data_IF_604066451031
#
_entry.id   IF_604066451031
#
_cell.length_a   1.000
_cell.length_b   1.000
_cell.length_c   1.000
_cell.angle_alpha   90.00
_cell.angle_beta   90.00
_cell.angle_gamma   90.00
#
_symmetry.space_group_name_H-M   'P 1'
#
loop_
_entity.id
_entity.type
_entity.pdbx_description
1 polymer ?
#
# COMPACT_ATOMS: atom_id res chain seq x y z
N UNK A 1 32.12 57.36 -43.25
CA UNK A 1 31.99 58.31 -42.19
C UNK A 1 31.01 57.83 -41.07
N UNK A 2 31.72 57.59 -40.10
CA UNK A 2 31.51 57.00 -38.51
C UNK A 2 30.81 58.76 -38.20
N UNK A 3 29.51 59.13 -37.76
CA UNK A 3 29.34 60.41 -37.69
C UNK A 3 29.14 59.80 -35.77
N UNK A 4 29.55 60.47 -34.68
CA UNK A 4 29.34 60.63 -33.09
C UNK A 4 27.90 61.27 -32.77
N UNK A 5 26.95 60.56 -32.69
CA UNK A 5 25.54 60.90 -31.71
C UNK A 5 25.81 61.90 -30.79
N UNK A 6 25.18 63.15 -30.30
CA UNK A 6 25.54 63.23 -29.21
C UNK A 6 24.14 63.20 -28.35
N UNK A 7 24.58 63.18 -26.62
CA UNK A 7 23.63 62.70 -26.05
C UNK A 7 22.34 62.91 -25.93
N UNK A 8 22.03 64.16 -26.64
CA UNK A 8 21.01 65.03 -27.02
C UNK A 8 20.18 64.52 -28.46
N UNK A 9 20.82 63.65 -29.17
CA UNK A 9 20.04 63.23 -30.44
C UNK A 9 20.09 61.23 -30.01
N UNK A 10 19.94 60.99 -29.23
CA UNK A 10 20.13 59.76 -28.16
C UNK A 10 18.84 59.61 -27.40
N UNK A 11 19.10 60.69 -26.75
CA UNK A 11 17.34 61.11 -26.12
C UNK A 11 16.23 61.11 -26.65
N UNK A 12 15.68 60.04 -26.26
CA UNK A 12 13.64 60.40 -26.97
C UNK A 12 12.64 60.79 -25.65
N UNK A 13 12.60 62.24 -25.99
CA UNK A 13 11.40 62.76 -25.04
C UNK A 13 10.59 62.38 -25.26
N UNK A 14 9.72 60.89 -24.41
CA UNK A 14 8.59 60.31 -24.89
C UNK A 14 8.39 61.64 -23.15
N UNK A 15 7.04 62.34 -23.65
CA UNK A 15 6.47 62.52 -23.00
C UNK A 15 5.06 62.13 -22.40
N UNK A 16 4.71 60.81 -21.70
CA UNK A 16 4.31 60.31 -21.15
C UNK A 16 2.81 60.90 -20.50
N UNK A 17 2.08 60.96 -20.88
CA UNK A 17 0.79 61.77 -20.82
C UNK A 17 0.46 60.56 -19.26
N UNK A 18 -0.18 61.56 -18.42
CA UNK A 18 -0.03 60.93 -16.62
C UNK A 18 -1.16 60.48 -16.55
N UNK A 19 -2.26 60.34 -17.67
CA UNK A 19 -3.43 60.10 -17.69
C UNK A 19 -3.71 58.41 -18.21
N UNK A 20 -2.36 58.23 -19.16
CA UNK A 20 -2.83 56.78 -19.44
C UNK A 20 -3.47 55.37 -18.22
N UNK A 21 -4.58 55.29 -18.38
CA UNK A 21 -5.09 54.61 -17.63
C UNK A 21 -4.21 53.26 -18.14
N UNK A 22 -3.50 52.13 -16.86
CA UNK A 22 -3.09 51.06 -17.76
C UNK A 22 -3.78 49.96 -18.07
N UNK A 23 -3.94 49.96 -19.63
CA UNK A 23 -4.75 49.25 -20.58
C UNK A 23 -4.16 47.40 -20.10
N UNK A 24 -4.44 46.96 -19.56
CA UNK A 24 -4.10 45.14 -19.75
C UNK A 24 -4.15 44.59 -20.95
N UNK A 25 -5.44 45.37 -22.13
CA UNK A 25 -5.46 44.61 -23.10
C UNK A 25 -4.42 45.64 -24.32
N UNK A 26 -3.45 44.55 -24.89
CA UNK A 26 -2.69 45.28 -26.13
C UNK A 26 -3.85 44.89 -27.38
N UNK A 27 -4.45 45.82 -27.84
CA UNK A 27 -4.74 45.81 -28.71
C UNK A 27 -4.46 45.08 -29.96
N UNK A 28 -3.54 44.70 -30.31
CA UNK A 28 -3.15 43.55 -31.72
C UNK A 28 -2.81 42.37 -31.32
N UNK A 29 -3.72 42.28 -29.75
CA UNK A 29 -3.69 40.62 -29.55
C UNK A 29 -5.49 40.14 -29.14
N UNK A 30 -6.17 41.32 -29.50
CA UNK A 30 -7.26 40.70 -28.68
C UNK A 30 -8.11 39.64 -29.55
N UNK A 31 -7.80 39.84 -30.77
CA UNK A 31 -8.29 37.95 -31.93
C UNK A 31 -7.54 36.98 -31.42
N UNK A 32 -6.49 37.23 -30.66
CA UNK A 32 -5.68 35.82 -30.57
C UNK A 32 -6.47 35.86 -29.58
N UNK A 33 -6.44 36.55 -28.31
CA UNK A 33 -7.10 35.95 -27.01
C UNK A 33 -8.54 35.73 -27.24
N UNK A 34 -9.84 36.01 -27.69
CA UNK A 34 -10.93 35.44 -28.61
C UNK A 34 -10.75 34.11 -28.69
N UNK A 35 -10.13 33.86 -29.81
CA UNK A 35 -9.95 32.57 -30.08
C UNK A 35 -9.34 31.79 -29.14
N UNK A 36 -8.38 32.09 -28.12
CA UNK A 36 -7.98 31.01 -27.46
C UNK A 36 -8.81 31.52 -25.92
N UNK A 37 -9.62 32.28 -25.52
CA UNK A 37 -10.77 31.53 -24.96
C UNK A 37 -12.00 31.18 -25.31
N UNK A 38 -12.35 31.13 -26.77
CA UNK A 38 -13.39 30.08 -27.01
C UNK A 38 -12.67 28.62 -27.16
N UNK A 39 -11.21 28.57 -27.14
CA UNK A 39 -10.66 27.16 -27.19
C UNK A 39 -10.58 26.33 -25.97
N UNK A 40 -10.00 26.90 -24.80
CA UNK A 40 -9.95 26.96 -23.48
C UNK A 40 -11.36 26.79 -22.93
N UNK A 41 -12.50 26.76 -23.73
CA UNK A 41 -13.82 26.47 -23.31
C UNK A 41 -14.16 24.49 -24.20
N UNK A 42 -13.56 24.16 -24.93
CA UNK A 42 -13.71 22.87 -25.20
C UNK A 42 -12.87 21.86 -24.99
N UNK A 43 -13.59 21.21 -24.04
CA UNK A 43 -13.53 20.27 -23.49
C UNK A 43 -13.26 18.59 -24.11
N UNK A 44 -12.95 18.56 -25.62
CA UNK A 44 -12.31 17.59 -26.74
C UNK A 44 -10.89 16.98 -26.26
N UNK A 45 -11.29 15.43 -26.21
CA UNK A 45 -9.73 15.24 -26.34
C UNK A 45 -8.96 15.12 -27.27
N UNK A 46 -7.35 15.32 -27.48
CA UNK A 46 -6.48 15.80 -28.24
C UNK A 46 -6.93 16.94 -28.76
N UNK A 47 -7.46 18.09 -28.32
CA UNK A 47 -7.76 19.45 -29.03
C UNK A 47 -6.71 20.21 -28.42
N UNK A 48 -5.48 20.35 -29.09
CA UNK A 48 -4.62 21.31 -28.27
C UNK A 48 -4.58 22.74 -29.20
N UNK A 49 -3.75 23.55 -28.69
CA UNK A 49 -3.86 25.24 -29.48
C UNK A 49 -1.98 25.12 -29.68
N UNK A 50 -2.19 25.82 -31.13
CA UNK A 50 -0.46 26.21 -31.49
C UNK A 50 -0.95 27.87 -31.41
N UNK A 51 0.21 28.26 -30.67
CA UNK A 51 0.62 29.52 -31.16
C UNK A 51 1.50 30.15 -31.47
N UNK A 52 2.00 30.64 -32.80
CA UNK A 52 3.12 31.08 -33.77
C UNK A 52 3.17 32.47 -33.14
N UNK A 53 4.70 32.82 -32.53
CA UNK A 53 4.65 33.92 -32.58
C UNK A 53 6.08 33.93 -32.21
N UNK A 54 6.69 35.14 -31.55
CA UNK A 54 8.16 35.44 -31.20
C UNK A 54 7.70 35.59 -29.98
N UNK A 55 7.58 34.75 -28.81
CA UNK A 55 7.10 34.91 -27.01
C UNK A 55 8.46 35.68 -26.75
N UNK A 56 8.79 36.67 -26.43
CA UNK A 56 9.39 37.61 -25.12
C UNK A 56 8.99 36.89 -23.88
N UNK A 57 9.64 37.46 -22.91
CA UNK A 57 9.38 36.90 -21.87
C UNK A 57 7.86 37.76 -20.64
N UNK A 58 8.08 38.80 -21.44
CA UNK A 58 6.54 39.67 -21.11
C UNK A 58 5.49 39.23 -21.58
N UNK A 59 5.47 38.65 -23.37
CA UNK A 59 4.17 38.58 -23.82
C UNK A 59 4.05 37.28 -23.15
N UNK A 60 4.71 36.16 -23.01
CA UNK A 60 4.45 35.00 -22.17
C UNK A 60 3.54 34.97 -21.10
N UNK A 61 3.98 35.98 -20.18
CA UNK A 61 3.84 36.24 -18.98
C UNK A 61 2.11 37.04 -19.01
N UNK A 62 1.93 37.82 -20.09
CA UNK A 62 0.55 38.45 -20.35
C UNK A 62 -0.35 37.33 -20.81
N UNK A 63 0.05 35.79 -21.79
CA UNK A 63 -0.64 35.24 -22.24
C UNK A 63 -0.65 33.93 -20.90
N UNK A 64 -0.08 34.22 -19.46
CA UNK A 64 0.00 32.83 -18.60
C UNK A 64 -1.50 33.98 -18.03
N UNK A 65 -1.09 35.39 -17.74
CA UNK A 65 -2.52 36.19 -17.17
C UNK A 65 -3.45 36.41 -17.30
N UNK A 66 -3.66 36.24 -18.75
CA UNK A 66 -4.94 35.96 -19.36
C UNK A 66 -5.51 34.99 -19.52
N UNK A 67 -5.10 33.54 -19.48
CA UNK A 67 -5.55 32.38 -18.74
C UNK A 67 -6.04 32.01 -17.50
N UNK A 68 -4.84 32.81 -16.46
CA UNK A 68 -5.13 32.75 -15.11
C UNK A 68 -6.58 33.45 -14.73
N UNK A 69 -6.89 34.57 -15.20
CA UNK A 69 -7.76 35.25 -15.62
C UNK A 69 -9.35 34.73 -15.90
N UNK A 70 -9.10 34.04 -16.65
CA UNK A 70 -10.50 32.93 -17.54
C UNK A 70 -10.94 32.18 -16.60
N UNK A 71 -9.48 31.44 -15.73
CA UNK A 71 -10.24 30.29 -14.95
C UNK A 71 -10.03 30.44 -13.15
N UNK A 72 -10.33 32.02 -13.31
CA UNK A 72 -10.43 32.53 -11.69
C UNK A 72 -11.93 32.12 -11.48
N UNK A 73 -12.72 31.87 -12.01
CA UNK A 73 -13.79 31.55 -11.30
C UNK A 73 -14.73 30.32 -11.78
N UNK A 74 -13.52 29.30 -12.40
CA UNK A 74 -13.71 27.90 -12.43
C UNK A 74 -13.41 27.56 -11.08
N UNK A 75 -13.95 25.92 -10.95
CA UNK A 75 -13.40 24.89 -10.06
C UNK A 75 -12.44 24.22 -9.43
N UNK A 76 -11.43 24.04 -7.86
CA UNK A 76 -10.72 24.36 -8.00
C UNK A 76 -9.94 22.55 -8.22
N UNK A 77 -8.58 22.79 -8.84
CA UNK A 77 -8.52 21.36 -9.19
C UNK A 77 -8.18 20.06 -8.05
N UNK A 78 -8.65 18.96 -8.25
CA UNK A 78 -8.58 18.01 -7.26
C UNK A 78 -6.93 17.68 -6.68
N UNK A 79 -6.76 17.05 -5.93
CA UNK A 79 -5.65 16.16 -5.42
C UNK A 79 -5.56 15.31 -6.19
N UNK A 80 -3.97 14.86 -6.50
CA UNK A 80 -4.16 13.67 -7.13
C UNK A 80 -3.36 12.99 -5.95
N UNK A 81 -3.63 11.39 -5.70
CA UNK A 81 -2.90 10.91 -4.87
C UNK A 81 -2.56 9.32 -5.60
N UNK A 82 -1.59 8.94 -5.55
CA UNK A 82 -1.47 7.45 -5.58
C UNK A 82 -1.33 6.29 -3.96
N UNK A 83 -2.04 5.50 -4.46
CA UNK A 83 -2.76 4.63 -3.42
C UNK A 83 -2.10 3.18 -3.88
N UNK A 84 -1.68 2.65 -2.74
CA UNK A 84 -1.42 1.02 -2.80
C UNK A 84 -2.67 0.21 -2.39
N UNK A 85 -3.30 -0.97 -3.30
CA UNK A 85 -4.57 -1.83 -2.39
C UNK A 85 -3.45 -3.23 -2.19
N UNK A 86 -3.63 -4.16 -3.27
CA UNK A 86 -3.65 -5.41 -4.28
C UNK A 86 -2.43 -5.95 -4.12
N UNK A 87 -1.80 -5.25 -4.86
CA UNK A 87 -0.35 -5.12 -5.38
C UNK A 87 0.69 -3.55 -5.36
N UNK A 88 1.42 -3.59 -4.00
CA UNK A 88 2.81 -2.69 -3.73
C UNK A 88 3.04 -1.80 -5.05
N UNK A 89 3.31 -2.84 -6.15
CA UNK A 89 4.02 -2.21 -7.42
C UNK A 89 3.28 -1.81 -8.36
N UNK A 90 2.04 -1.72 -8.60
CA UNK A 90 0.75 -1.10 -8.99
C UNK A 90 0.18 -0.52 -8.35
N UNK A 91 1.02 1.04 -7.97
CA UNK A 91 -0.08 2.07 -7.30
C UNK A 91 -1.60 2.93 -8.39
N UNK A 92 -2.52 2.66 -7.81
CA UNK A 92 -3.34 3.25 -8.40
C UNK A 92 -3.83 4.68 -8.20
N UNK A 93 -4.39 5.28 -9.11
CA UNK A 93 -4.08 7.20 -9.24
C UNK A 93 -5.59 7.15 -9.06
N UNK A 94 -6.08 7.86 -7.22
CA UNK A 94 -7.31 8.78 -7.22
C UNK A 94 -7.19 10.15 -7.31
N UNK A 95 -8.43 10.92 -7.71
CA UNK A 95 -8.78 12.03 -7.56
C UNK A 95 -9.48 12.62 -6.60
N UNK A 96 -8.73 13.03 -5.45
CA UNK A 96 -9.22 13.21 -4.50
C UNK A 96 -9.47 15.27 -4.11
N UNK A 97 -10.47 15.19 -3.26
CA UNK A 97 -11.34 16.73 -3.59
C UNK A 97 -10.17 17.73 -2.83
N UNK A 98 -9.88 19.19 -3.44
CA UNK A 98 -9.10 20.09 -3.36
C UNK A 98 -8.76 19.78 -1.67
N UNK A 99 -7.37 19.84 -1.93
CA UNK A 99 -6.79 20.09 -0.47
C UNK A 99 -7.26 19.11 0.50
N UNK A 100 -7.96 17.77 0.32
CA UNK A 100 -8.01 16.55 0.80
C UNK A 100 -6.51 15.43 0.53
N UNK A 101 -6.05 15.66 -0.12
CA UNK A 101 -5.23 14.84 -0.24
C UNK A 101 -4.46 14.28 0.91
N UNK A 102 -3.69 15.18 1.39
CA UNK A 102 -2.77 15.27 2.64
C UNK A 102 -4.01 14.27 3.92
N UNK A 103 -4.88 15.02 4.22
CA UNK A 103 -5.86 14.47 4.88
C UNK A 103 -6.70 13.09 4.67
N UNK A 104 -6.47 12.55 3.27
CA UNK A 104 -6.95 11.03 3.24
C UNK A 104 -5.63 10.51 4.00
N UNK A 105 -4.18 10.64 3.24
CA UNK A 105 -2.86 10.22 3.89
C UNK A 105 -2.91 10.48 5.21
N UNK A 106 -3.36 11.34 5.91
CA UNK A 106 -3.35 11.03 7.47
C UNK A 106 -4.05 9.94 7.87
N UNK A 107 -5.49 10.27 7.76
CA UNK A 107 -6.41 9.16 8.28
C UNK A 107 -6.05 7.52 7.60
N UNK A 108 -5.66 7.48 6.66
CA UNK A 108 -5.34 6.05 6.15
C UNK A 108 -3.86 5.72 7.35
N UNK A 109 -3.03 6.94 7.96
CA UNK A 109 -1.77 6.37 8.53
C UNK A 109 -2.63 6.07 10.04
N UNK A 110 -3.61 7.08 10.49
CA UNK A 110 -4.68 7.08 11.91
C UNK A 110 -5.04 5.30 11.92
N UNK A 111 -5.61 4.92 10.86
CA UNK A 111 -6.53 3.88 10.19
C UNK A 111 -5.24 2.37 11.11
N UNK A 112 -3.91 2.45 10.17
CA UNK A 112 -2.80 1.99 10.00
C UNK A 112 -2.68 1.76 11.79
N UNK A 113 -2.71 2.82 12.38
CA UNK A 113 -2.50 2.45 13.75
C UNK A 113 -3.20 2.26 14.67
N UNK A 114 -4.11 2.64 14.21
CA UNK A 114 -5.45 1.58 15.46
C UNK A 114 -5.44 0.50 14.91
N UNK A 115 -5.36 -0.41 13.82
CA UNK A 115 -5.40 -1.39 13.67
C UNK A 115 -3.89 -2.19 14.16
N UNK A 116 -2.82 -1.69 14.44
CA UNK A 116 -2.00 -2.25 15.37
C UNK A 116 -2.32 -2.51 16.82
N UNK A 117 -3.43 -1.57 17.50
CA UNK A 117 -3.60 -1.57 18.36
C UNK A 117 -4.43 -2.39 18.72
N UNK A 118 -5.74 -2.84 17.79
CA UNK A 118 -6.82 -3.58 17.79
C UNK A 118 -6.30 -5.15 17.79
N UNK A 119 -5.21 -5.38 16.68
CA UNK A 119 -4.50 -6.64 17.08
C UNK A 119 -3.17 -6.85 17.98
N UNK A 120 -3.03 -5.90 18.56
CA UNK A 120 -1.92 -6.63 19.57
C UNK A 120 -3.23 -6.87 21.14
N UNK A 121 -4.47 -5.97 20.51
CA UNK A 121 -5.50 -6.52 22.00
C UNK A 121 -6.04 -7.80 21.48
N UNK A 122 -6.14 -8.17 20.12
CA UNK A 122 -6.94 -9.68 19.87
C UNK A 122 -5.57 -10.35 20.54
N UNK A 123 -4.53 -10.47 20.51
CA UNK A 123 -3.43 -11.52 20.87
C UNK A 123 -2.98 -11.92 22.59
N UNK A 124 -3.36 -10.49 22.96
CA UNK A 124 -2.98 -10.28 24.40
C UNK A 124 -4.11 -10.49 25.47
N UNK A 125 -5.32 -10.41 24.27
CA UNK A 125 -6.59 -10.61 25.67
C UNK A 125 -6.91 -12.08 25.80
N UNK A 126 -6.99 -12.09 27.47
CA UNK A 126 -7.62 -13.13 27.76
C UNK A 126 -8.78 -13.43 27.84
N UNK A 127 -9.87 -12.08 27.95
CA UNK A 127 -10.95 -11.93 27.92
C UNK A 127 -12.07 -12.93 26.53
N UNK A 128 -11.76 -13.29 25.58
CA UNK A 128 -12.00 -13.90 24.57
C UNK A 128 -12.07 -15.59 24.87
N UNK A 129 -13.26 -16.04 25.90
CA UNK A 129 -13.35 -17.06 25.88
C UNK A 129 -13.39 -17.95 24.70
N UNK A 130 -14.41 -17.78 23.66
CA UNK A 130 -14.03 -18.64 22.85
C UNK A 130 -12.81 -18.57 22.03
N UNK A 131 -11.83 -17.75 22.04
CA UNK A 131 -10.20 -17.98 21.66
C UNK A 131 -9.75 -19.24 22.24
N UNK A 132 -9.58 -18.62 24.00
CA UNK A 132 -8.94 -19.52 24.83
C UNK A 132 -9.65 -20.73 24.83
N UNK A 133 -10.67 -20.80 24.78
CA UNK A 133 -11.98 -22.61 24.53
C UNK A 133 -10.90 -23.03 23.27
N UNK A 134 -11.06 -22.37 22.13
CA UNK A 134 -10.25 -23.03 20.98
C UNK A 134 -9.11 -23.76 21.15
N UNK A 135 -8.26 -22.57 21.64
CA UNK A 135 -6.59 -23.54 21.83
C UNK A 135 -6.44 -24.39 22.58
N UNK A 136 -7.51 -24.20 24.09
CA UNK A 136 -7.60 -25.17 25.05
C UNK A 136 -8.09 -26.87 24.37
N UNK A 137 -8.82 -26.38 23.62
CA UNK A 137 -9.22 -27.83 22.66
C UNK A 137 -8.08 -28.18 21.40
N UNK A 138 -7.45 -27.37 21.10
CA UNK A 138 -6.61 -28.29 20.15
C UNK A 138 -5.33 -29.17 21.12
N UNK A 139 -4.81 -28.26 22.45
CA UNK A 139 -4.07 -28.97 23.18
C UNK A 139 -4.31 -30.37 24.14
N UNK A 140 -5.35 -30.19 24.23
CA UNK A 140 -6.00 -31.05 24.71
C UNK A 140 -6.28 -32.32 24.22
N UNK A 141 -6.86 -32.65 22.83
CA UNK A 141 -6.84 -33.27 21.85
C UNK A 141 -5.37 -33.46 21.49
N UNK A 142 -4.30 -33.10 21.61
CA UNK A 142 -2.81 -33.02 21.38
C UNK A 142 -2.58 -34.08 22.16
N UNK A 143 -2.77 -33.39 23.82
CA UNK A 143 -2.12 -34.48 24.66
C UNK A 143 -2.64 -35.81 24.79
N UNK A 144 -3.98 -35.81 24.49
CA UNK A 144 -5.08 -37.51 24.10
C UNK A 144 -3.98 -37.90 23.51
N UNK A 145 -4.03 -37.91 22.04
CA UNK A 145 -3.60 -38.52 21.23
C UNK A 145 -2.02 -39.30 21.33
N UNK A 146 -1.17 -37.91 22.09
CA UNK A 146 -0.01 -38.06 22.46
C UNK A 146 -0.08 -39.63 23.72
N UNK A 147 -0.60 -38.99 24.73
CA UNK A 147 -0.83 -40.26 25.26
C UNK A 147 -1.54 -41.35 25.21
N UNK A 148 -2.64 -41.73 24.16
CA UNK A 148 -2.68 -42.59 23.26
C UNK A 148 -1.43 -43.57 22.85
N UNK A 149 -1.04 -42.75 21.52
CA UNK A 149 0.78 -43.12 21.37
C UNK A 149 1.64 -44.01 22.17
N UNK A 150 1.87 -42.79 23.48
CA UNK A 150 2.56 -43.54 24.05
C UNK A 150 2.46 -45.08 24.85
N UNK A 151 1.00 -45.03 25.24
CA UNK A 151 0.13 -45.93 25.59
C UNK A 151 0.43 -47.46 25.02
N UNK A 152 -0.03 -47.30 23.86
CA UNK A 152 0.06 -48.18 22.83
C UNK A 152 1.23 -48.67 22.48
N UNK A 153 2.63 -47.93 22.40
CA UNK A 153 4.08 -48.00 22.34
C UNK A 153 4.44 -49.07 23.53
N UNK A 154 4.19 -48.73 24.87
CA UNK A 154 4.53 -49.17 25.88
C UNK A 154 4.18 -50.52 26.26
N UNK A 155 2.13 -50.72 25.87
CA UNK A 155 1.77 -52.23 25.83
C UNK A 155 2.68 -52.92 24.46
N UNK A 156 3.09 -52.95 23.46
CA UNK A 156 3.82 -53.47 22.33
C UNK A 156 5.45 -53.43 22.98
N UNK A 157 6.04 -53.05 24.24
CA UNK A 157 7.59 -52.78 24.71
C UNK A 157 8.06 -52.13 23.64
N UNK A 158 7.62 -50.67 23.31
CA UNK A 158 8.66 -49.82 22.97
C UNK A 158 8.57 -48.31 23.67
N UNK A 159 9.33 -47.63 23.67
CA UNK A 159 9.68 -45.87 24.30
C UNK A 159 9.06 -45.16 23.06
N UNK A 160 8.79 -44.13 22.99
CA UNK A 160 8.23 -43.26 22.15
C UNK A 160 9.20 -41.96 22.83
N UNK A 161 10.08 -41.44 20.94
CA UNK A 161 10.55 -40.44 21.18
C UNK A 161 10.40 -39.23 20.49
N UNK A 162 10.37 -37.94 20.38
CA UNK A 162 9.85 -36.94 19.82
C UNK A 162 11.01 -36.15 18.87
N UNK A 163 10.96 -36.57 17.35
CA UNK A 163 12.19 -36.16 16.55
C UNK A 163 11.30 -35.03 15.88
N UNK A 164 12.56 -34.38 15.55
CA UNK A 164 12.20 -33.02 14.17
C UNK A 164 11.53 -33.74 13.11
N UNK A 165 11.26 -35.23 12.96
CA UNK A 165 10.74 -35.85 12.02
C UNK A 165 9.42 -36.84 12.37
N UNK A 166 9.06 -36.40 13.34
CA UNK A 166 7.92 -37.13 13.93
C UNK A 166 8.38 -38.00 15.54
N UNK A 167 7.65 -39.28 15.53
CA UNK A 167 7.78 -39.88 16.58
C UNK A 167 9.10 -41.46 16.04
N UNK A 168 10.20 -41.54 17.19
CA UNK A 168 10.69 -42.73 16.81
C UNK A 168 10.63 -43.42 18.15
N UNK A 169 9.89 -44.95 17.96
CA UNK A 169 10.09 -45.90 18.31
C UNK A 169 11.37 -46.58 18.91
N UNK A 170 11.51 -46.60 20.29
CA UNK A 170 12.88 -47.28 20.62
C UNK A 170 12.46 -48.60 21.16
N UNK A 171 12.42 -49.83 21.37
CA UNK A 171 12.28 -51.46 21.75
C UNK A 171 12.76 -50.83 23.50
N UNK A 172 12.01 -51.80 24.24
CA UNK A 172 12.68 -52.33 25.73
C UNK A 172 12.96 -53.45 25.68
N UNK A 173 14.02 -53.48 26.84
CA UNK A 173 14.45 -54.92 27.62
C UNK A 173 13.88 -55.44 28.89
N UNK A 174 14.10 -56.39 28.96
CA UNK A 174 13.19 -56.99 30.39
C UNK A 174 12.81 -56.31 31.55
N UNK A 175 13.70 -55.30 31.63
CA UNK A 175 13.63 -54.64 32.51
C UNK A 175 12.86 -52.81 32.08
N UNK A 176 12.37 -52.83 31.82
CA UNK A 176 11.59 -51.66 30.89
C UNK A 176 12.39 -50.56 30.58
N UNK A 177 13.78 -50.42 30.14
CA UNK A 177 14.42 -49.63 29.69
C UNK A 177 15.03 -49.86 28.36
N UNK A 178 15.03 -48.77 27.72
CA UNK A 178 15.57 -48.30 25.96
C UNK A 178 16.83 -49.52 25.69
N UNK A 179 16.50 -50.33 24.73
CA UNK A 179 17.49 -51.35 24.63
C UNK A 179 18.66 -50.92 23.87
N UNK A 180 19.63 -51.13 24.22
CA UNK A 180 21.35 -50.71 23.81
C UNK A 180 21.36 -51.20 22.24
N UNK A 181 22.07 -50.85 21.23
CA UNK A 181 22.50 -51.56 20.22
C UNK A 181 23.12 -53.11 20.16
N UNK A 182 23.78 -53.29 21.28
CA UNK A 182 24.63 -54.41 21.80
C UNK A 182 23.77 -55.48 22.10
N UNK A 183 22.55 -55.04 22.51
CA UNK A 183 21.14 -55.99 23.38
C UNK A 183 20.57 -56.69 22.06
N UNK A 184 19.97 -55.64 21.36
CA UNK A 184 18.98 -55.72 19.88
C UNK A 184 19.85 -56.55 19.12
N UNK A 185 21.21 -56.31 18.83
CA UNK A 185 22.48 -57.13 17.71
C UNK A 185 22.71 -59.11 18.38
N UNK A 186 22.24 -58.97 20.12
CA UNK A 186 22.66 -60.11 20.53
C UNK A 186 21.13 -61.01 20.58
N UNK A 187 20.04 -60.32 19.80
CA UNK A 187 18.81 -61.07 19.68
C UNK A 187 18.95 -61.72 18.49
N UNK A 188 18.14 -63.32 18.90
CA UNK A 188 17.87 -64.04 17.54
C UNK A 188 16.69 -63.48 16.61
N UNK A 189 17.26 -63.57 15.22
CA UNK A 189 16.19 -63.15 13.90
C UNK A 189 15.42 -62.98 14.12
N UNK A 190 14.43 -64.14 14.40
CA UNK A 190 12.73 -64.65 14.90
C UNK A 190 12.67 -62.88 15.65
N UNK A 191 13.25 -62.76 16.64
CA UNK A 191 13.01 -61.88 17.75
C UNK A 191 13.08 -60.45 17.33
N UNK A 192 14.16 -59.97 16.28
CA UNK A 192 14.43 -58.68 15.39
C UNK A 192 13.33 -58.91 14.37
N UNK A 193 12.52 -59.64 13.60
CA UNK A 193 11.69 -59.69 12.67
C UNK A 193 10.36 -58.95 13.36
N UNK A 194 10.38 -59.31 14.82
CA UNK A 194 9.07 -59.30 15.62
C UNK A 194 9.27 -57.91 15.78
N UNK A 195 10.45 -57.60 16.28
CA UNK A 195 10.48 -56.18 17.15
C UNK A 195 10.34 -54.82 15.64
N UNK A 196 10.69 -55.27 14.47
CA UNK A 196 10.98 -54.50 13.33
C UNK A 196 9.44 -54.50 12.70
N UNK A 197 8.48 -55.56 12.84
CA UNK A 197 6.93 -55.46 11.99
C UNK A 197 6.15 -54.61 13.31
N UNK A 198 6.33 -54.88 14.62
CA UNK A 198 5.54 -54.02 15.69
C UNK A 198 6.26 -52.94 15.51
N UNK A 199 7.47 -52.25 15.22
CA UNK A 199 7.78 -51.23 14.83
C UNK A 199 6.84 -50.36 14.11
N UNK A 200 7.59 -51.16 12.65
CA UNK A 200 6.45 -50.90 11.48
C UNK A 200 4.65 -50.45 11.69
N UNK A 201 4.29 -51.31 12.53
CA UNK A 201 2.77 -51.01 13.17
C UNK A 201 2.49 -50.16 13.77
N UNK A 202 3.74 -49.41 14.69
CA UNK A 202 3.17 -48.31 16.13
C UNK A 202 3.52 -47.28 14.77
N UNK A 203 4.47 -47.37 13.77
CA UNK A 203 4.92 -46.03 12.71
C UNK A 203 3.35 -45.85 12.21
N UNK A 204 3.06 -46.80 11.62
CA UNK A 204 1.94 -46.63 11.12
C UNK A 204 1.16 -46.04 11.63
N UNK A 205 0.77 -46.21 12.74
CA UNK A 205 -0.25 -45.57 13.53
C UNK A 205 -0.32 -43.95 13.96
N UNK A 206 1.46 -44.02 14.81
CA UNK A 206 1.23 -42.77 14.29
C UNK A 206 1.44 -41.48 13.04
N UNK A 207 1.83 -42.30 12.15
CA UNK A 207 1.39 -41.49 10.83
C UNK A 207 -0.10 -41.46 10.93
N UNK A 208 -1.14 -42.13 11.22
CA UNK A 208 -2.78 -41.85 10.96
C UNK A 208 -2.84 -40.55 11.82
N UNK A 209 -2.35 -40.47 13.60
CA UNK A 209 -2.30 -39.76 14.77
C UNK A 209 -1.79 -38.16 14.46
N UNK A 210 -0.78 -37.97 13.83
CA UNK A 210 -0.79 -36.87 13.01
C UNK A 210 -1.37 -36.37 11.78
N UNK A 211 -1.44 -37.18 10.88
CA UNK A 211 -3.09 -36.50 10.03
C UNK A 211 -4.02 -36.05 10.78
N UNK A 212 -4.90 -36.96 11.53
CA UNK A 212 -5.57 -36.40 12.54
C UNK A 212 -5.69 -35.09 13.42
N UNK A 213 -4.17 -35.39 13.63
CA UNK A 213 -4.28 -33.73 14.67
C UNK A 213 -4.10 -32.57 13.76
N UNK A 214 -3.36 -32.76 12.56
CA UNK A 214 -3.27 -31.79 11.28
C UNK A 214 -4.76 -31.35 11.16
N UNK A 215 -5.65 -32.10 10.79
CA UNK A 215 -6.71 -31.60 10.40
C UNK A 215 -7.61 -31.18 11.23
N UNK A 216 -6.99 -31.17 12.78
CA UNK A 216 -7.97 -30.72 14.07
C UNK A 216 -7.42 -29.23 13.93
N UNK A 217 -6.24 -29.36 13.74
CA UNK A 217 -5.17 -27.78 13.95
C UNK A 217 -5.92 -27.23 12.83
N UNK A 218 -6.20 -27.54 11.42
CA UNK A 218 -6.77 -26.96 10.38
C UNK A 218 -7.85 -26.42 10.33
N UNK A 219 -9.05 -27.51 11.72
CA UNK A 219 -10.40 -26.67 11.27
C UNK A 219 -10.32 -25.98 12.82
N UNK A 220 -9.08 -25.83 13.44
CA UNK A 220 -9.23 -24.81 14.80
C UNK A 220 -8.79 -23.57 14.09
N UNK A 221 -7.75 -23.59 13.03
CA UNK A 221 -7.31 -22.32 12.82
C UNK A 221 -8.23 -21.59 11.92
N UNK A 222 -9.03 -22.33 11.29
CA UNK A 222 -9.75 -21.40 10.19
C UNK A 222 -11.07 -20.99 11.46
N UNK A 223 -11.74 -21.42 12.18
CA UNK A 223 -12.82 -21.28 13.35
C UNK A 223 -11.73 -19.95 13.68
N UNK A 224 -10.70 -19.98 14.04
CA UNK A 224 -9.66 -18.39 15.28
C UNK A 224 -9.91 -17.22 14.01
N UNK A 225 -9.61 -17.99 12.63
CA UNK A 225 -9.45 -16.89 11.41
C UNK A 225 -10.76 -16.16 10.94
N UNK A 226 -11.96 -17.36 11.29
CA UNK A 226 -13.19 -16.14 11.88
C UNK A 226 -13.54 -15.76 12.36
N UNK A 227 -13.38 -15.91 14.13
CA UNK A 227 -13.44 -15.09 15.01
C UNK A 227 -12.31 -13.85 14.67
N UNK A 228 -11.37 -14.20 14.48
CA UNK A 228 -10.59 -12.51 14.50
C UNK A 228 -11.31 -11.78 13.54
N UNK A 229 -11.67 -12.27 11.97
CA UNK A 229 -12.18 -11.39 11.07
C UNK A 229 -13.40 -10.24 11.96
N UNK A 230 -13.98 -11.33 12.79
CA UNK A 230 -15.29 -10.49 13.47
C UNK A 230 -14.66 -9.55 14.73
N UNK A 231 -13.57 -10.05 15.38
CA UNK A 231 -13.00 -9.00 16.26
C UNK A 231 -12.65 -7.55 15.01
N UNK A 232 -11.57 -8.04 14.44
CA UNK A 232 -11.25 -6.94 13.57
C UNK A 232 -12.46 -5.88 13.16
N UNK A 233 -13.62 -6.22 12.46
CA UNK A 233 -14.70 -5.80 11.90
C UNK A 233 -15.23 -4.90 13.06
N UNK A 234 -15.69 -5.75 14.33
CA UNK A 234 -16.72 -4.80 15.18
C UNK A 234 -15.49 -4.17 15.75
N UNK A 235 -14.56 -4.19 16.02
CA UNK A 235 -13.49 -2.90 16.61
C UNK A 235 -13.13 -1.79 16.02
N UNK A 236 -13.15 -1.81 14.54
CA UNK A 236 -12.95 -1.15 13.61
C UNK A 236 -13.99 -0.24 13.19
N UNK A 237 -15.29 -0.58 13.14
CA UNK A 237 -16.45 -0.37 12.83
C UNK A 237 -16.57 1.00 13.22
N UNK A 238 -16.32 1.56 14.36
CA UNK A 238 -16.55 3.26 14.68
C UNK A 238 -15.24 4.23 13.92
N UNK A 239 -14.69 3.36 13.59
CA UNK A 239 -12.93 4.59 12.96
C UNK A 239 -13.51 4.26 11.42
N UNK A 240 -13.90 2.94 10.61
CA UNK A 240 -14.21 2.61 10.08
C UNK A 240 -15.21 3.98 9.44
N UNK A 241 -16.29 4.03 10.18
CA UNK A 241 -17.41 5.11 9.67
C UNK A 241 -17.15 6.31 9.72
N UNK A 242 -16.23 6.23 10.63
CA UNK A 242 -15.88 8.41 10.72
C UNK A 242 -14.77 8.36 9.72
N UNK A 243 -14.05 7.56 9.26
CA UNK A 243 -13.16 7.96 7.99
C UNK A 243 -13.91 7.91 6.96
N UNK A 244 -14.95 6.74 6.29
CA UNK A 244 -15.82 7.38 5.36
C UNK A 244 -17.10 8.45 5.17
N UNK A 245 -17.61 8.87 6.73
CA UNK A 245 -18.27 9.65 6.56
C UNK A 245 -17.28 11.30 6.46
N UNK A 246 -16.17 11.58 6.70
CA UNK A 246 -15.21 12.34 6.32
C UNK A 246 -14.90 12.70 4.91
N UNK A 247 -15.34 11.79 4.17
CA UNK A 247 -15.20 11.03 2.74
C UNK A 247 -16.47 11.39 1.92
N UNK A 248 -17.23 11.37 2.64
CA UNK A 248 -18.62 10.99 1.98
C UNK A 248 -19.18 11.76 0.40
N UNK A 249 -18.12 12.98 0.46
CA UNK A 249 -19.00 13.66 -0.84
C UNK A 249 -17.70 13.66 -1.71
N UNK A 250 -16.93 12.75 -1.87
CA UNK A 250 -15.37 12.76 -2.66
C UNK A 250 -15.54 10.90 -2.81
N UNK A 251 -16.14 10.60 -4.16
CA UNK A 251 -16.71 8.89 -4.40
C UNK A 251 -14.96 8.32 -4.44
N UNK A 252 -13.93 8.93 -5.20
CA UNK A 252 -12.78 8.16 -5.29
C UNK A 252 -12.17 7.65 -3.69
N UNK A 253 -12.57 8.56 -2.82
CA UNK A 253 -11.51 8.54 -1.28
C UNK A 253 -12.25 7.57 -0.87
N UNK A 254 -13.42 7.59 -1.30
CA UNK A 254 -14.71 6.83 -0.08
C UNK A 254 -14.55 5.26 -0.91
N UNK A 255 -14.85 5.14 -1.54
CA UNK A 255 -14.47 3.64 -2.58
C UNK A 255 -12.93 3.29 -2.36
N UNK A 256 -12.35 4.15 -2.50
CA UNK A 256 -10.36 3.35 -1.75
C UNK A 256 -10.57 3.04 -0.16
N UNK A 257 -11.47 3.98 0.44
CA UNK A 257 -11.18 3.62 2.24
C UNK A 257 -12.07 2.36 2.27
N UNK A 258 -13.25 2.27 1.32
CA UNK A 258 -13.77 0.56 1.54
C UNK A 258 -13.28 0.04 1.17
N UNK A 259 -12.70 -0.55 0.29
CA UNK A 259 -11.68 -1.40 -0.31
C UNK A 259 -10.56 -1.58 0.96
N UNK A 260 -9.83 -0.77 1.09
CA UNK A 260 -8.39 -0.28 1.90
C UNK A 260 -9.18 -1.67 3.17
N UNK A 261 -10.15 -0.88 4.09
CA UNK A 261 -10.37 -1.75 5.27
C UNK A 261 -10.83 -3.53 4.70
N UNK A 262 -11.44 -3.13 4.33
CA UNK A 262 -11.45 -5.10 3.61
C UNK A 262 -9.99 -5.93 3.15
N UNK A 263 -9.04 -4.78 2.38
CA UNK A 263 -7.99 -5.41 2.20
C UNK A 263 -7.41 -5.73 3.50
N UNK A 264 -6.80 -4.87 4.18
CA UNK A 264 -6.41 -5.09 5.60
C UNK A 264 -6.69 -6.10 6.25
N UNK A 265 -8.33 -6.15 6.25
CA UNK A 265 -8.50 -7.22 7.28
C UNK A 265 -8.18 -8.70 6.99
N UNK A 266 -8.69 -8.72 5.51
CA UNK A 266 -8.14 -10.15 4.35
C UNK A 266 -6.75 -10.11 4.85
N UNK A 267 -5.64 -9.37 4.66
CA UNK A 267 -4.67 -9.89 4.87
C UNK A 267 -3.87 -10.13 6.26
N UNK A 268 -4.30 -9.62 7.07
CA UNK A 268 -3.66 -9.74 8.30
C UNK A 268 -4.60 -10.90 9.07
N UNK A 269 -5.77 -11.56 8.37
CA UNK A 269 -6.26 -12.76 8.83
C UNK A 269 -5.77 -13.88 8.09
N UNK A 270 -4.78 -13.66 6.83
CA UNK A 270 -4.89 -14.79 5.92
C UNK A 270 -3.04 -15.07 6.73
N UNK A 271 -2.73 -13.98 7.26
CA UNK A 271 -1.47 -14.12 8.12
C UNK A 271 -1.36 -14.82 9.55
N UNK A 272 -2.26 -14.98 9.90
CA UNK A 272 -2.57 -15.06 11.43
C UNK A 272 -2.35 -16.71 11.75
N UNK A 273 -1.19 -17.30 12.52
CA UNK A 273 -0.76 -18.64 12.79
C UNK A 273 -0.91 -18.29 13.95
N UNK A 274 -1.39 -17.57 15.34
CA UNK A 274 -2.03 -18.16 16.72
C UNK A 274 -0.64 -17.28 17.49
N UNK A 275 0.27 -16.98 16.90
CA UNK A 275 1.60 -16.66 17.68
C UNK A 275 2.07 -15.08 17.14
N UNK A 276 2.08 -13.87 18.35
CA UNK A 276 2.11 -13.28 17.76
C UNK A 276 3.94 -12.72 17.08
N UNK A 277 5.17 -13.33 17.54
CA UNK A 277 6.23 -13.57 17.80
C UNK A 277 6.63 -13.98 16.76
N UNK A 278 5.47 -14.80 15.43
CA UNK A 278 5.79 -15.14 14.24
C UNK A 278 4.87 -14.51 13.27
N UNK A 279 4.20 -13.87 13.30
CA UNK A 279 2.64 -12.40 12.69
C UNK A 279 3.42 -11.50 13.07
N UNK A 280 4.20 -10.83 13.81
CA UNK A 280 4.48 -9.08 14.04
C UNK A 280 5.33 -8.78 12.74
N UNK A 281 6.32 -9.53 11.82
CA UNK A 281 6.78 -9.15 11.17
C UNK A 281 5.75 -9.01 9.63
N UNK A 282 5.35 -9.94 9.92
CA UNK A 282 4.66 -10.09 8.39
C UNK A 282 3.23 -8.66 8.55
N UNK A 283 3.02 -8.79 9.95
CA UNK A 283 1.25 -7.97 10.11
C UNK A 283 2.03 -6.15 9.93
N UNK A 284 3.43 -5.98 10.43
CA UNK A 284 4.27 -4.78 9.96
C UNK A 284 4.30 -4.42 8.06
N UNK A 285 4.63 -5.57 7.61
CA UNK A 285 4.55 -5.26 6.38
C UNK A 285 3.46 -5.53 5.56
N UNK A 286 2.10 -6.16 5.92
CA UNK A 286 0.82 -5.73 5.76
C UNK A 286 0.97 -4.46 5.56
N UNK A 287 0.42 -3.95 6.95
CA UNK A 287 0.21 -2.31 7.08
C UNK A 287 0.92 -1.59 6.18
N UNK A 288 2.16 -1.49 6.29
CA UNK A 288 3.18 -0.55 5.29
C UNK A 288 3.18 -0.92 3.73
N UNK A 289 2.44 -1.45 3.41
CA UNK A 289 2.11 -1.84 2.16
C UNK A 289 0.69 -0.75 1.85
N UNK A 290 -0.20 -0.90 2.59
CA UNK A 290 -1.38 0.41 2.60
C UNK A 290 -0.48 1.68 2.46
N UNK A 291 -0.24 2.54 1.55
CA UNK A 291 0.28 4.10 1.40
C UNK A 291 -0.51 5.15 1.03
N UNK A 292 -0.94 6.01 1.00
CA UNK A 292 -1.36 7.20 0.42
C UNK A 292 -0.06 8.10 -0.05
N UNK A 293 0.77 8.48 -0.97
CA UNK A 293 1.06 9.60 -1.96
C UNK A 293 0.25 10.68 -2.50
N UNK A 294 0.71 11.58 -1.61
CA UNK A 294 0.12 12.78 -2.51
C UNK A 294 0.70 13.43 -3.56
N UNK A 295 0.60 13.10 -4.67
CA UNK A 295 1.38 13.07 -6.35
C UNK A 295 0.99 14.53 -6.43
N UNK A 296 0.25 15.42 -6.33
CA UNK A 296 0.23 16.74 -7.01
C UNK A 296 -1.25 17.09 -5.92
N UNK A 297 -0.42 18.22 -5.00
CA UNK A 297 -1.49 18.78 -3.63
C UNK A 297 -1.97 20.27 -4.34
N UNK A 298 -3.03 19.99 -5.00
CA UNK A 298 -3.51 21.88 -5.07
C UNK A 298 -4.32 22.53 -3.93
N UNK A 299 -3.92 22.15 -2.47
CA UNK A 299 -4.57 23.39 -1.17
C UNK A 299 -4.45 24.79 -1.72
N UNK A 300 -3.48 25.01 -2.29
CA UNK A 300 -3.31 26.41 -2.65
C UNK A 300 -3.77 26.55 -3.98
N UNK A 301 -4.36 25.77 -4.44
CA UNK A 301 -4.93 26.46 -5.96
C UNK A 301 -6.47 26.66 -5.69
N UNK A 302 -6.82 27.93 -6.16
CA UNK A 302 -8.48 28.17 -5.65
C UNK A 302 -8.69 28.13 -7.09
N UNK A 303 -8.14 28.05 -8.20
CA UNK A 303 -8.51 27.88 -9.86
C UNK A 303 -7.72 26.94 -10.40
N UNK A 304 -8.01 26.54 -11.64
CA UNK A 304 -7.43 25.21 -12.27
C UNK A 304 -6.06 25.79 -12.78
N UNK A 305 -4.62 25.04 -12.50
CA UNK A 305 -3.89 25.76 -12.50
C UNK A 305 -3.22 25.95 -14.24
N UNK A 306 -2.47 26.93 -14.15
CA UNK A 306 -1.83 27.24 -15.73
C UNK A 306 -0.22 27.19 -15.50
N UNK A 307 0.25 25.68 -15.60
CA UNK A 307 1.39 25.56 -15.99
C UNK A 307 2.69 25.59 -17.28
N UNK A 308 3.85 26.20 -16.90
CA UNK A 308 4.59 26.54 -17.95
C UNK A 308 6.02 25.59 -17.94
N UNK A 309 5.89 24.95 -18.58
CA UNK A 309 7.48 24.01 -18.66
C UNK A 309 8.39 24.66 -19.70
N UNK A 310 9.30 25.30 -19.20
CA UNK A 310 10.01 26.26 -20.06
C UNK A 310 11.47 24.55 -20.85
N UNK A 311 11.44 23.35 -19.98
CA UNK A 311 12.50 23.00 -20.57
C UNK A 311 11.62 21.27 -20.58
N UNK A 312 10.31 21.00 -21.38
CA UNK A 312 9.50 19.98 -21.71
C UNK A 312 10.54 18.58 -21.87
N UNK A 313 11.29 18.05 -21.45
CA UNK A 313 12.05 16.67 -21.99
C UNK A 313 11.05 15.99 -20.88
N UNK A 314 11.57 14.48 -21.06
CA UNK A 314 10.54 13.75 -20.62
C UNK A 314 10.21 13.44 -18.95
N UNK A 315 11.66 13.72 -18.28
CA UNK A 315 11.48 13.68 -16.87
C UNK A 315 10.58 14.62 -16.45
N UNK A 316 11.21 15.96 -17.15
CA UNK A 316 9.91 17.33 -16.06
C UNK A 316 8.55 17.20 -17.07
N UNK A 317 7.93 16.32 -18.09
CA UNK A 317 7.07 16.19 -18.61
C UNK A 317 5.72 15.13 -17.77
N UNK A 318 6.48 14.10 -17.89
CA UNK A 318 5.86 12.47 -16.61
C UNK A 318 6.16 12.74 -15.43
N UNK A 319 7.32 13.29 -14.98
CA UNK A 319 7.98 12.89 -13.58
C UNK A 319 8.78 11.62 -13.62
N UNK A 320 9.30 11.57 -12.23
CA UNK A 320 10.23 10.61 -12.04
C UNK A 320 9.85 9.56 -11.34
N UNK A 321 10.86 8.09 -11.14
CA UNK A 321 10.58 7.43 -10.60
C UNK A 321 11.88 7.28 -9.80
N UNK A 322 12.51 7.43 -8.71
CA UNK A 322 13.63 7.07 -8.02
C UNK A 322 13.90 6.09 -7.32
N UNK A 323 14.90 5.63 -7.28
CA UNK A 323 15.30 4.37 -6.38
C UNK A 323 16.40 4.16 -5.48
N UNK A 324 16.41 3.79 -4.54
CA UNK A 324 17.05 3.58 -3.09
C UNK A 324 18.01 2.46 -3.21
N UNK A 325 19.15 2.25 -2.81
CA UNK A 325 19.67 1.24 -3.04
C UNK A 325 20.07 0.38 -1.60
N UNK A 326 19.28 -0.75 -1.43
CA UNK A 326 19.22 -1.47 -0.16
C UNK A 326 20.27 -2.48 -0.08
N UNK A 327 21.26 -2.68 0.08
CA UNK A 327 22.20 -3.85 0.31
C UNK A 327 22.47 -4.16 -1.00
N UNK A 328 22.91 -3.08 -2.05
CA UNK A 328 22.81 -3.74 -3.55
C UNK A 328 21.83 -4.01 -4.35
N UNK A 329 20.73 -4.02 -3.78
CA UNK A 329 19.65 -4.13 -4.51
C UNK A 329 18.42 -2.83 -4.53
N UNK A 330 18.67 -2.52 -6.01
CA UNK A 330 17.61 -1.15 -6.32
C UNK A 330 16.49 -1.06 -5.71
N UNK A 331 15.49 -1.13 -4.87
CA UNK A 331 13.98 -0.76 -4.27
C UNK A 331 13.03 0.80 -5.05
N UNK A 332 12.08 0.59 -5.46
CA UNK A 332 11.37 1.77 -5.26
C UNK A 332 9.79 1.50 -4.65
N UNK A 333 9.28 2.87 -4.21
CA UNK A 333 8.08 2.70 -3.81
C UNK A 333 7.11 4.13 -4.26
N UNK A 334 5.79 4.14 -3.55
CA UNK A 334 5.15 5.63 -4.30
C UNK A 334 5.80 6.61 -3.64
N UNK A 335 6.04 6.38 -2.62
CA UNK A 335 7.42 7.55 -1.89
C UNK A 335 8.25 8.48 -2.68
N UNK A 336 9.07 7.56 -3.34
CA UNK A 336 10.03 7.62 -4.38
C UNK A 336 9.19 8.52 -5.88
N UNK A 337 7.91 8.64 -6.36
CA UNK A 337 7.67 8.99 -7.53
C UNK A 337 7.23 10.46 -7.25
N UNK A 338 7.49 11.43 -8.09
CA UNK A 338 7.38 12.82 -8.25
C UNK A 338 6.48 13.23 -9.66
N UNK A 339 5.30 14.12 -9.64
CA UNK A 339 4.78 14.23 -10.75
C UNK A 339 5.85 15.35 -11.42
N UNK A 340 5.32 14.75 -13.16
CA UNK A 340 5.66 15.98 -14.04
C UNK A 340 4.80 17.09 -14.24
N UNK A 341 5.05 17.73 -15.40
CA UNK A 341 4.54 19.34 -15.78
C UNK A 341 2.59 18.69 -16.13
N UNK A 342 2.76 17.48 -16.89
CA UNK A 342 1.82 16.86 -17.20
C UNK A 342 0.57 16.84 -15.62
N UNK A 343 0.85 16.30 -14.85
CA UNK A 343 0.35 15.93 -13.43
C UNK A 343 -0.21 17.24 -13.14
N UNK A 344 0.72 17.88 -12.91
CA UNK A 344 0.52 19.09 -12.21
C UNK A 344 -0.21 20.17 -12.60
N UNK A 345 -0.49 20.20 -13.93
CA UNK A 345 -1.73 20.92 -15.53
C UNK A 345 -2.84 20.39 -15.08
N UNK A 346 -3.38 19.17 -14.58
CA UNK A 346 -4.69 18.29 -14.36
C UNK A 346 -5.45 19.52 -14.17
N UNK A 347 -6.48 19.50 -14.79
CA UNK A 347 -7.80 20.22 -15.12
C UNK A 347 -7.36 21.18 -15.33
N UNK A 348 -6.35 21.46 -15.23
CA UNK A 348 -5.59 23.71 -16.34
C UNK A 348 -5.20 23.70 -17.41
N UNK A 349 -4.05 24.16 -17.40
CA UNK A 349 -3.38 24.21 -18.56
C UNK A 349 -2.38 24.05 -18.78
N UNK A 350 -1.71 23.21 -19.55
CA UNK A 350 0.02 22.94 -19.95
C UNK A 350 0.47 23.88 -20.91
N UNK A 351 1.34 24.96 -21.09
CA UNK A 351 2.66 25.73 -22.03
C UNK A 351 3.37 24.72 -21.93
N UNK A 352 3.83 24.62 -23.03
CA UNK A 352 5.40 23.79 -23.84
C UNK A 352 5.57 24.97 -24.81
N UNK A 353 7.01 25.01 -24.46
CA UNK A 353 7.88 25.84 -25.65
C UNK A 353 8.34 24.51 -26.76
N UNK A 354 7.96 24.53 -28.13
CA UNK A 354 8.58 23.38 -29.05
C UNK A 354 9.65 23.22 -29.57
N UNK A 355 9.98 24.49 -29.44
CA UNK A 355 11.97 25.03 -30.07
C UNK A 355 12.44 25.19 -29.28
N UNK A 356 12.67 24.06 -27.98
CA UNK A 356 13.51 24.01 -26.81
C UNK A 356 14.55 22.81 -26.79
#
# INVERSE_FOLDING_TARGET
MKRELTPNEIKFDISIDKNIEKSNNVPEYEDAFAKIKRALKITKEGYNLYLVDSFSKNKLKDLINFIEDEYKDLDPPKDICYVTLEDENKPEAIFVANGKGKKLKETVSNIKKSYLDVINDFYSDSTNDEKDFLVEEVENKRNDYLNELIKLAKDEGFEVKATSKGFAFLPLNSEEETMTEKEYDSLEDNHKDIIVSKAGNLKKRAETILEELRDIELKSIRRLKKLYTKFLSNKMEEIKDDALLEFITDDDSYEYLERLFTCIEQDIVECYTMSIEDDENEIYRILNKYDVKVIVDNSNNFAPPVIYEEDPNLNNLIGTVEYENHNGMYVTNISLISAGAILKANEGCLILRLNS
#
